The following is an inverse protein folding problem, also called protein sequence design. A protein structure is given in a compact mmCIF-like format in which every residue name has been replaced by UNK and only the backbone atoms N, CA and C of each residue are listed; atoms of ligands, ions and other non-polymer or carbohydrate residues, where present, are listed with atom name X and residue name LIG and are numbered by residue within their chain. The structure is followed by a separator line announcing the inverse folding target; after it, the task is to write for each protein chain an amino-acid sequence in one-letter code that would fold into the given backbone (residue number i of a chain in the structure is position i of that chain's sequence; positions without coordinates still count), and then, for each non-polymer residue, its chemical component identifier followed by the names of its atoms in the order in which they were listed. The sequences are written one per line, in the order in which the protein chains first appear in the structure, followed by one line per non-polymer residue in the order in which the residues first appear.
data_IF_465815649988
#
_entry.id   IF_465815649988
#
_cell.length_a   1.000
_cell.length_b   1.000
_cell.length_c   1.000
_cell.angle_alpha   90.00
_cell.angle_beta   90.00
_cell.angle_gamma   90.00
#
_symmetry.space_group_name_H-M   'P 1'
#
loop_
_entity.id
_entity.type
_entity.pdbx_description
1 polymer ?
#
# COMPACT_ATOMS: atom_id res chain seq x y z
N UNK A 1 23.54 12.90 7.01
CA UNK A 1 22.14 13.17 6.35
C UNK A 1 21.94 13.34 4.91
N UNK A 2 21.49 12.78 4.09
CA UNK A 2 20.73 13.29 2.83
C UNK A 2 20.59 14.51 2.58
N UNK A 3 21.02 15.36 1.74
CA UNK A 3 20.18 16.59 1.42
C UNK A 3 19.06 16.61 0.62
N UNK A 4 18.26 17.64 0.54
CA UNK A 4 16.79 17.63 -0.14
C UNK A 4 16.86 17.38 -1.90
N UNK A 5 18.72 18.22 -2.30
CA UNK A 5 19.07 18.16 -3.71
C UNK A 5 19.72 16.68 -3.78
N UNK A 6 20.42 16.23 -3.17
CA UNK A 6 20.67 14.41 -3.37
C UNK A 6 19.41 13.51 -3.42
N UNK A 7 18.55 14.20 -2.38
CA UNK A 7 17.01 12.81 -2.44
C UNK A 7 16.51 13.21 -3.93
N UNK A 8 16.25 14.53 -4.24
CA UNK A 8 15.73 14.95 -5.72
C UNK A 8 16.44 14.24 -6.98
N UNK A 9 17.94 13.92 -7.06
CA UNK A 9 18.58 14.12 -7.92
C UNK A 9 18.61 12.32 -8.02
N UNK A 10 18.32 11.66 -6.89
CA UNK A 10 17.78 9.92 -6.92
C UNK A 10 16.77 9.68 -7.38
N UNK A 11 15.59 10.55 -7.09
CA UNK A 11 14.14 10.07 -7.25
C UNK A 11 14.18 10.19 -8.85
N UNK A 12 14.90 11.57 -9.61
CA UNK A 12 15.10 11.90 -10.92
C UNK A 12 15.55 10.26 -11.71
N UNK A 13 16.78 10.44 -11.21
CA UNK A 13 17.86 9.13 -11.66
C UNK A 13 17.27 7.94 -11.96
N UNK A 14 16.67 7.35 -10.74
CA UNK A 14 15.65 6.20 -10.52
C UNK A 14 14.74 6.41 -11.12
N UNK A 15 14.17 7.68 -12.12
CA UNK A 15 12.48 7.45 -12.46
C UNK A 15 11.48 7.16 -11.51
N UNK A 16 12.02 7.49 -10.55
CA UNK A 16 10.60 7.62 -9.29
C UNK A 16 9.71 8.44 -9.15
N UNK A 17 10.82 9.68 -9.93
CA UNK A 17 9.51 10.98 -10.12
C UNK A 17 10.66 11.72 -11.38
N UNK A 18 9.62 13.28 -11.58
CA UNK A 18 9.88 13.19 -12.95
C UNK A 18 9.34 12.41 -14.21
N UNK A 19 9.61 11.98 -15.47
CA UNK A 19 9.37 10.67 -16.48
C UNK A 19 9.14 9.53 -15.65
N UNK A 20 7.96 9.20 -15.62
CA UNK A 20 8.07 7.69 -15.34
C UNK A 20 7.67 6.60 -16.03
N UNK A 21 8.11 5.53 -15.73
CA UNK A 21 7.55 4.20 -16.81
C UNK A 21 5.96 4.31 -17.36
N UNK A 22 5.29 4.26 -16.10
CA UNK A 22 4.08 4.01 -16.50
C UNK A 22 3.51 5.20 -17.42
N UNK A 23 2.99 4.83 -18.24
CA UNK A 23 2.37 5.71 -19.76
C UNK A 23 0.92 5.69 -18.82
N UNK A 24 0.65 7.27 -19.66
CA UNK A 24 -0.47 8.16 -19.22
C UNK A 24 -1.70 7.59 -19.33
N UNK A 25 -1.88 6.43 -20.19
CA UNK A 25 -3.21 5.80 -20.71
C UNK A 25 -3.39 4.83 -19.21
N UNK A 26 -2.40 4.14 -18.93
CA UNK A 26 -2.32 3.14 -18.09
C UNK A 26 -3.19 4.41 -16.33
N UNK A 27 -2.47 5.07 -16.15
CA UNK A 27 -2.80 5.86 -15.25
C UNK A 27 -4.23 6.86 -15.42
N UNK A 28 -4.77 7.12 -16.69
CA UNK A 28 -5.88 7.48 -16.83
C UNK A 28 -7.21 6.37 -16.87
N UNK A 29 -6.55 5.19 -17.25
CA UNK A 29 -7.64 3.55 -17.08
C UNK A 29 -7.97 4.00 -15.33
N UNK A 30 -6.65 3.61 -14.54
CA UNK A 30 -6.63 3.28 -13.20
C UNK A 30 -7.70 4.44 -12.19
N UNK A 31 -7.69 5.80 -12.93
CA UNK A 31 -8.47 6.85 -12.64
C UNK A 31 -9.90 6.60 -12.64
N UNK A 32 -10.55 5.88 -14.08
CA UNK A 32 -11.22 5.59 -14.42
C UNK A 32 -12.30 4.28 -13.81
N UNK A 33 -11.15 3.38 -13.53
CA UNK A 33 -11.66 1.97 -12.68
C UNK A 33 -11.96 2.00 -11.33
N UNK A 34 -10.97 3.37 -10.83
CA UNK A 34 -10.92 4.04 -8.96
C UNK A 34 -12.50 4.75 -9.09
N UNK A 35 -12.90 5.92 -9.76
CA UNK A 35 -14.09 6.09 -10.06
C UNK A 35 -15.40 5.54 -10.18
N UNK A 36 -15.14 4.48 -10.83
CA UNK A 36 -16.02 3.07 -10.72
C UNK A 36 -16.14 2.38 -9.58
N UNK A 37 -15.67 2.81 -8.57
CA UNK A 37 -15.29 1.46 -7.68
C UNK A 37 -15.09 0.16 -7.85
N UNK A 38 -14.16 0.01 -8.65
CA UNK A 38 -13.70 -1.33 -9.38
C UNK A 38 -12.56 -1.71 -8.00
N UNK A 39 -13.37 -3.26 -7.70
CA UNK A 39 -12.32 -3.38 -6.34
C UNK A 39 -11.02 -3.71 -6.38
N UNK A 40 -10.38 -3.82 -7.69
CA UNK A 40 -9.16 -4.31 -7.94
C UNK A 40 -8.28 -3.17 -8.03
N UNK A 41 -8.60 -1.60 -7.73
CA UNK A 41 -7.84 -0.82 -7.85
C UNK A 41 -7.89 0.57 -6.46
N UNK A 42 -9.09 -0.43 -5.94
CA UNK A 42 -9.61 0.67 -4.71
C UNK A 42 -8.03 1.30 -3.56
N UNK A 43 -7.52 0.00 -3.65
CA UNK A 43 -6.43 0.03 -2.61
C UNK A 43 -6.67 -0.15 -1.57
N UNK A 44 -7.62 -1.04 -1.47
CA UNK A 44 -7.98 -0.93 0.24
C UNK A 44 -8.91 0.25 0.88
N UNK A 45 -9.31 1.18 0.32
CA UNK A 45 -9.37 1.99 0.36
C UNK A 45 -11.18 2.12 0.46
N UNK A 46 -11.84 2.71 1.03
CA UNK A 46 -13.28 3.21 0.94
C UNK A 46 -14.07 4.50 0.92
N UNK A 47 -13.77 5.51 -0.18
CA UNK A 47 -13.65 6.37 -0.15
C UNK A 47 -14.68 6.86 0.07
N UNK A 48 -14.84 8.41 1.17
CA UNK A 48 -15.79 9.08 1.54
C UNK A 48 -17.01 9.54 0.94
N UNK A 49 -16.76 9.81 -0.28
CA UNK A 49 -17.58 10.23 -1.20
C UNK A 49 -17.30 9.20 -2.57
N UNK A 50 -18.30 9.76 -3.26
CA UNK A 50 -17.93 9.34 -4.93
C UNK A 50 -17.06 10.60 -5.77
N UNK A 51 -16.13 9.81 -6.04
CA UNK A 51 -15.59 10.55 -7.48
C UNK A 51 -15.63 10.58 -9.11
N UNK A 52 -15.78 11.42 -9.35
CA UNK A 52 -15.72 11.50 -10.76
C UNK A 52 -14.38 11.57 -11.83
N UNK A 53 -14.12 11.03 -13.09
CA UNK A 53 -12.84 10.83 -13.30
C UNK A 53 -12.20 11.95 -13.72
N UNK A 54 -12.94 13.57 -14.19
CA UNK A 54 -12.22 15.00 -13.93
C UNK A 54 -11.55 15.51 -12.34
N UNK A 55 -12.59 14.93 -11.20
CA UNK A 55 -12.10 15.37 -9.81
C UNK A 55 -11.24 14.38 -9.73
N UNK A 56 -10.99 13.45 -9.99
CA UNK A 56 -9.92 11.99 -9.70
C UNK A 56 -8.71 12.85 -9.84
N UNK A 57 -8.81 13.25 -11.53
CA UNK A 57 -7.82 13.69 -12.37
C UNK A 57 -7.13 14.92 -11.71
N UNK A 58 -7.89 15.94 -11.48
CA UNK A 58 -7.84 17.03 -10.52
C UNK A 58 -7.07 16.89 -9.24
N UNK A 59 -7.51 15.44 -8.63
CA UNK A 59 -6.81 15.77 -7.41
C UNK A 59 -5.17 14.37 -7.63
N UNK A 60 -5.09 14.15 -8.43
CA UNK A 60 -3.98 13.92 -8.79
C UNK A 60 -2.74 14.35 -9.21
N UNK A 61 -3.68 15.56 -9.46
CA UNK A 61 -2.47 16.48 -10.42
C UNK A 61 -2.31 17.76 -9.22
N UNK A 62 -3.10 17.56 -8.15
CA UNK A 62 -2.92 18.39 -6.99
C UNK A 62 -1.53 17.78 -5.95
N UNK A 63 -2.09 16.33 -5.50
CA UNK A 63 -0.97 15.67 -5.16
C UNK A 63 0.28 15.18 -5.81
N UNK A 64 -0.10 14.26 -6.68
CA UNK A 64 1.27 14.10 -7.89
C UNK A 64 1.97 15.14 -8.84
N UNK A 65 1.19 15.97 -9.48
CA UNK A 65 1.43 16.85 -10.08
C UNK A 65 1.80 16.26 -11.62
N UNK A 66 0.92 14.98 -11.64
CA UNK A 66 0.55 15.14 -13.08
C UNK A 66 0.01 15.74 -14.04
N UNK A 67 0.02 16.17 -15.35
CA UNK A 67 -0.84 16.89 -16.19
C UNK A 67 -2.38 16.81 -15.46
N UNK A 68 -3.07 17.77 -15.05
CA UNK A 68 -4.32 18.26 -15.27
C UNK A 68 -4.78 18.53 -16.45
N UNK A 69 -4.16 18.27 -18.28
CA UNK A 69 -5.07 18.63 -19.03
C UNK A 69 -5.83 17.43 -19.56
N UNK A 70 -6.94 17.27 -19.80
CA UNK A 70 -8.05 16.38 -20.14
C UNK A 70 -7.78 15.90 -21.55
N UNK A 71 -7.30 16.71 -22.14
CA UNK A 71 -6.95 16.18 -23.69
C UNK A 71 -5.65 15.01 -23.91
N UNK A 72 -4.75 15.65 -22.78
CA UNK A 72 -3.66 14.88 -22.43
C UNK A 72 -3.97 13.19 -22.17
N UNK A 73 -4.19 12.57 -23.04
CA UNK A 73 -4.50 10.98 -23.11
C UNK A 73 -3.53 9.93 -23.65
N UNK A 74 -2.31 10.60 -23.62
CA UNK A 74 -1.67 9.55 -24.37
C UNK A 74 0.57 9.80 -24.36
N UNK A 75 0.91 9.28 -23.90
CA UNK A 75 2.27 8.60 -23.88
C UNK A 75 2.93 8.98 -22.42
N UNK A 76 4.00 10.13 -22.46
CA UNK A 76 4.74 9.39 -20.87
C UNK A 76 3.80 10.39 -20.02
N UNK A 77 3.70 9.57 -18.84
CA UNK A 77 3.26 10.22 -17.68
C UNK A 77 4.42 10.91 -16.78
N UNK A 78 4.07 12.15 -15.90
CA UNK A 78 5.53 12.58 -14.78
C UNK A 78 4.71 12.74 -13.57
N UNK A 79 5.91 12.85 -12.57
CA UNK A 79 5.19 12.44 -11.11
C UNK A 79 6.10 14.12 -10.72
N UNK A 80 5.79 14.92 -9.92
CA UNK A 80 6.24 16.38 -9.29
C UNK A 80 7.45 15.96 -8.76
N UNK A 81 8.58 16.20 -9.02
CA UNK A 81 9.47 16.14 -7.75
C UNK A 81 9.74 16.77 -6.75
N UNK A 82 9.53 17.89 -6.56
CA UNK A 82 9.19 18.83 -5.22
C UNK A 82 8.14 18.63 -4.56
N UNK A 83 6.67 17.65 -5.15
CA UNK A 83 6.46 17.37 -4.23
C UNK A 83 5.70 15.69 -3.93
N UNK A 84 6.81 15.43 -4.52
CA UNK A 84 7.36 13.90 -3.94
C UNK A 84 8.68 14.04 -2.53
N UNK A 85 9.55 15.13 -2.75
CA UNK A 85 9.82 15.73 -1.59
C UNK A 85 9.41 16.07 -0.78
N UNK A 86 8.67 17.02 -0.87
CA UNK A 86 8.00 17.57 0.28
C UNK A 86 7.00 16.33 1.29
N UNK A 87 6.56 15.48 0.21
CA UNK A 87 5.56 14.35 0.94
C UNK A 87 6.12 13.29 1.73
N UNK A 88 7.43 13.67 1.42
CA UNK A 88 8.52 12.12 2.12
C UNK A 88 8.67 12.98 3.35
N UNK A 89 9.04 14.31 3.38
CA UNK A 89 9.44 15.20 4.48
C UNK A 89 8.26 14.75 5.24
N UNK A 90 6.90 15.45 4.74
CA UNK A 90 5.72 15.26 5.72
C UNK A 90 5.81 14.23 6.13
N UNK A 91 6.07 13.13 5.32
CA UNK A 91 6.11 11.17 6.22
C UNK A 91 6.94 11.04 7.05
N UNK A 92 8.29 11.49 7.07
CA UNK A 92 9.13 11.50 8.23
C UNK A 92 8.54 12.37 9.26
N UNK A 93 7.81 13.68 9.23
CA UNK A 93 7.47 14.20 10.34
C UNK A 93 6.64 13.56 10.79
N UNK A 94 5.85 12.83 10.05
CA UNK A 94 4.44 12.21 10.81
C UNK A 94 4.89 10.83 11.60
N UNK A 95 6.14 10.24 11.02
CA UNK A 95 6.64 9.32 11.62
C UNK A 95 7.51 9.54 13.15
N UNK A 96 8.19 10.72 12.95
CA UNK A 96 8.77 11.12 13.96
C UNK A 96 8.10 11.75 14.97
N UNK A 97 6.49 12.18 15.26
CA UNK A 97 5.17 12.58 15.63
C UNK A 97 4.87 11.16 16.42
N UNK A 98 5.05 10.47 15.93
CA UNK A 98 4.80 8.90 16.11
C UNK A 98 5.40 8.33 17.35
N UNK A 99 6.44 8.20 16.66
CA UNK A 99 7.75 7.86 18.02
C UNK A 99 7.85 9.13 19.60
N UNK A 100 7.77 10.59 18.58
CA UNK A 100 7.71 10.93 20.29
C UNK A 100 6.63 11.10 20.70
N UNK A 101 5.35 10.37 20.69
CA UNK A 101 4.13 10.02 20.90
C UNK A 101 4.33 8.36 21.25
N UNK A 102 4.93 7.69 21.33
CA UNK A 102 5.03 5.83 20.99
C UNK A 102 3.63 5.67 20.93
N UNK A 103 2.83 6.26 19.85
CA UNK A 103 1.83 5.43 19.39
C UNK A 103 1.71 3.80 18.83
N UNK A 104 1.14 3.59 19.17
CA UNK A 104 0.67 2.14 18.14
C UNK A 104 0.87 2.14 16.84
N UNK A 105 1.42 1.07 16.42
CA UNK A 105 1.81 1.63 14.89
C UNK A 105 1.53 0.11 13.78
N UNK A 106 1.02 0.12 12.64
CA UNK A 106 0.52 -0.97 11.98
C UNK A 106 1.25 -0.88 10.57
N UNK A 107 2.48 -1.42 10.01
CA UNK A 107 3.13 -1.29 9.03
C UNK A 107 2.55 -2.59 8.11
N UNK A 108 2.39 -2.20 6.99
CA UNK A 108 2.06 -3.80 5.37
C UNK A 108 2.70 -3.16 4.32
N UNK A 109 2.77 -3.79 3.70
CA UNK A 109 2.92 -3.97 1.88
C UNK A 109 2.85 -4.93 1.40
N UNK A 110 2.29 -4.41 0.31
CA UNK A 110 1.61 -5.56 -0.77
C UNK A 110 3.28 -5.91 -2.17
N UNK A 111 4.18 -5.45 -1.69
CA UNK A 111 5.60 -5.62 -2.39
C UNK A 111 6.57 -6.46 -1.65
N UNK A 112 6.19 -7.59 -0.95
CA UNK A 112 6.95 -8.18 -0.02
C UNK A 112 8.57 -8.57 -0.62
N UNK A 113 8.61 -8.91 -1.72
CA UNK A 113 10.22 -8.63 -2.27
C UNK A 113 10.72 -8.19 -2.33
N UNK A 114 10.57 -6.34 -2.53
CA UNK A 114 10.87 -4.99 -2.76
C UNK A 114 11.01 -4.05 -1.54
N UNK A 115 10.31 -4.03 -0.91
CA UNK A 115 9.48 -3.47 0.37
C UNK A 115 9.92 -3.46 1.69
N UNK A 116 9.42 -4.87 1.78
CA UNK A 116 9.59 -5.58 3.54
C UNK A 116 10.68 -5.18 4.48
N UNK A 117 12.07 -4.98 3.15
CA UNK A 117 13.50 -4.46 3.96
C UNK A 117 13.10 -3.43 4.69
N UNK A 118 12.76 -2.31 3.80
CA UNK A 118 12.47 -0.73 4.18
C UNK A 118 11.64 -1.04 5.58
N UNK A 119 10.18 -1.51 5.52
CA UNK A 119 8.90 -1.42 6.72
C UNK A 119 9.76 -2.12 7.62
N UNK A 120 10.53 -3.14 7.62
CA UNK A 120 10.89 -4.07 8.48
C UNK A 120 11.64 -3.13 9.70
N UNK A 121 12.81 -2.47 8.60
CA UNK A 121 13.67 -1.34 9.53
C UNK A 121 12.54 -0.11 10.57
N UNK A 122 11.95 0.15 8.74
CA UNK A 122 10.36 1.21 10.02
C UNK A 122 10.50 0.61 11.44
N UNK A 123 10.06 -0.65 11.14
CA UNK A 123 9.33 -1.48 12.78
C UNK A 123 10.08 -1.55 13.70
N UNK A 124 11.67 -1.92 13.11
CA UNK A 124 12.37 -2.06 14.58
C UNK A 124 12.79 -0.72 14.80
N UNK A 125 12.96 0.25 14.31
CA UNK A 125 12.88 1.97 14.60
C UNK A 125 11.83 2.47 15.69
N UNK A 126 11.04 2.11 15.21
CA UNK A 126 9.37 2.61 15.93
C UNK A 126 9.36 1.76 16.69
N UNK A 127 9.75 0.51 16.83
CA UNK A 127 9.81 0.13 18.07
C UNK A 127 10.69 -0.04 19.26
N UNK A 128 12.19 0.14 18.49
CA UNK A 128 12.95 0.74 19.79
C UNK A 128 13.20 2.51 20.30
N UNK A 129 12.26 2.96 19.40
CA UNK A 129 11.59 3.86 20.03
C UNK A 129 10.43 4.26 21.37
N UNK A 130 9.35 2.86 21.41
CA UNK A 130 8.81 2.49 22.57
C UNK A 130 7.41 2.57 21.52
N UNK A 131 7.19 2.66 20.10
CA UNK A 131 5.82 2.23 19.64
C UNK A 131 5.34 0.87 19.80
N UNK A 132 4.26 0.21 20.10
CA UNK A 132 3.98 -0.98 20.25
C UNK A 132 3.70 -1.33 18.69
N UNK A 133 4.58 -1.60 18.01
CA UNK A 133 4.53 -2.62 16.48
C UNK A 133 2.64 -3.85 16.73
N UNK A 134 2.09 -3.28 16.07
CA UNK A 134 0.56 -4.01 16.08
C UNK A 134 0.82 -5.47 15.20
N UNK A 135 0.29 -6.52 15.17
CA UNK A 135 0.11 -7.52 14.68
C UNK A 135 -1.57 -8.28 14.08
N UNK A 136 -2.14 -7.42 14.10
CA UNK A 136 -3.46 -7.93 14.09
C UNK A 136 -3.48 -8.79 13.21
N UNK A 137 -5.23 -9.21 13.53
CA UNK A 137 -5.66 -10.51 12.57
C UNK A 137 -4.63 -11.85 12.17
N UNK A 138 -3.38 -11.63 12.54
CA UNK A 138 -2.43 -12.76 12.06
C UNK A 138 -2.97 -14.26 11.84
N UNK A 139 -2.78 -15.07 10.80
CA UNK A 139 -2.95 -15.42 10.63
C UNK A 139 -4.55 -16.09 10.24
N UNK A 140 -5.22 -14.70 9.59
CA UNK A 140 -6.42 -14.83 9.57
C UNK A 140 -6.77 -14.94 7.66
N UNK A 141 -7.58 -15.92 7.45
CA UNK A 141 -8.37 -16.16 6.15
C UNK A 141 -8.58 -14.58 5.57
N UNK A 142 -8.10 -13.85 4.58
CA UNK A 142 -9.03 -12.75 3.99
C UNK A 142 -9.33 -13.25 2.55
N UNK A 143 -10.61 -12.04 2.09
CA UNK A 143 -11.47 -12.68 0.70
C UNK A 143 -10.56 -11.03 -0.08
N UNK A 144 -10.07 -11.78 -1.04
CA UNK A 144 -9.82 -10.60 -2.46
C UNK A 144 -10.15 -10.93 -3.41
N UNK A 145 -10.76 -9.54 -3.78
CA UNK A 145 -11.85 -9.78 -5.39
C UNK A 145 -10.59 -9.68 -6.13
N UNK A 146 -10.69 -11.20 -6.98
CA UNK A 146 -9.54 -10.82 -8.27
C UNK A 146 -10.13 -11.06 -9.28
N UNK A 147 -9.33 -10.67 -10.90
CA UNK A 147 -10.03 -10.95 -12.31
C UNK A 147 -10.49 -11.71 -12.25
N UNK A 148 -10.45 -13.14 -11.48
CA UNK A 148 -10.76 -14.63 -11.67
C UNK A 148 -11.84 -14.98 -10.55
N UNK A 149 -12.63 -13.55 -10.24
CA UNK A 149 -13.45 -13.83 -8.96
C UNK A 149 -12.68 -13.69 -7.17
N UNK A 150 -13.41 -14.40 -6.43
CA UNK A 150 -12.88 -14.37 -4.96
C UNK A 150 -11.57 -15.25 -4.86
N UNK A 151 -10.62 -14.42 -4.02
CA UNK A 151 -9.59 -15.69 -3.76
C UNK A 151 -9.41 -15.15 -2.12
N UNK A 152 -8.99 -16.16 -1.65
CA UNK A 152 -8.94 -16.62 0.32
C UNK A 152 -6.99 -16.52 0.12
N UNK A 153 -7.16 -15.58 0.80
CA UNK A 153 -5.41 -15.43 0.98
C UNK A 153 -5.19 -15.35 2.64
N UNK A 154 -3.95 -15.88 3.30
CA UNK A 154 -4.07 -15.35 4.59
C UNK A 154 -2.91 -14.25 5.08
N UNK A 155 -3.37 -13.33 5.71
CA UNK A 155 -2.38 -12.47 6.59
C UNK A 155 -1.30 -12.95 7.54
N UNK A 156 -0.21 -12.54 7.36
CA UNK A 156 1.21 -12.99 7.91
C UNK A 156 1.97 -11.52 8.20
N UNK A 157 3.03 -11.91 8.83
CA UNK A 157 3.67 -10.88 9.48
C UNK A 157 5.18 -11.60 9.67
N UNK A 158 5.69 -10.79 8.63
CA UNK A 158 7.52 -11.03 8.76
C UNK A 158 7.79 -9.59 9.20
N UNK A 159 8.79 -9.86 10.64
CA UNK A 159 9.02 -8.97 11.58
C UNK A 159 8.15 -7.52 11.24
N UNK A 160 7.54 -7.59 11.89
CA UNK A 160 5.88 -6.52 11.84
C UNK A 160 5.87 -6.21 11.11
N UNK A 161 5.69 -6.51 10.01
CA UNK A 161 4.89 -5.63 8.99
C UNK A 161 4.12 -6.64 8.12
N UNK A 162 3.09 -6.56 7.72
CA UNK A 162 1.43 -7.14 7.36
C UNK A 162 2.29 -7.38 6.11
N UNK A 163 1.97 -8.77 5.29
CA UNK A 163 1.52 -8.91 3.85
C UNK A 163 0.33 -10.17 4.06
N UNK A 164 0.27 -10.50 2.30
CA UNK A 164 -0.63 -11.02 1.94
C UNK A 164 -0.24 -12.03 1.74
N UNK A 165 0.10 -13.82 1.89
CA UNK A 165 0.01 -14.95 1.41
C UNK A 165 -0.96 -15.64 0.87
N UNK A 166 -0.77 -15.92 -0.50
CA UNK A 166 -1.43 -17.46 -1.04
C UNK A 166 -2.05 -18.42 -0.36
N UNK A 167 -2.32 -19.49 -0.64
CA UNK A 167 -2.97 -20.17 0.31
C UNK A 167 -2.04 -21.21 -0.69
N UNK A 168 -1.44 -22.43 0.02
CA UNK A 168 -0.29 -23.23 -0.55
C UNK A 168 1.22 -22.62 -0.44
N UNK A 169 1.36 -22.25 0.27
CA UNK A 169 2.62 -21.75 1.04
C UNK A 169 3.72 -21.16 0.26
N UNK A 170 3.82 -20.27 -0.88
CA UNK A 170 4.78 -19.95 -1.42
C UNK A 170 4.41 -18.12 -1.39
N UNK A 171 6.18 -17.51 -1.23
CA UNK A 171 5.93 -16.31 -1.51
C UNK A 171 5.86 -16.21 -2.84
N UNK A 172 4.60 -16.25 -3.30
CA UNK A 172 3.94 -15.22 -4.73
C UNK A 172 3.35 -13.69 -4.66
N UNK A 173 4.34 -13.40 -5.66
CA UNK A 173 4.20 -11.88 -6.04
C UNK A 173 2.81 -11.75 -6.27
N UNK A 174 1.77 -11.38 -5.87
CA UNK A 174 0.36 -10.93 -6.13
C UNK A 174 0.55 -9.54 -6.82
N UNK A 175 0.45 -8.89 -8.07
CA UNK A 175 0.70 -8.08 -8.63
C UNK A 175 -0.63 -6.88 -7.78
N UNK A 176 -0.58 -6.24 -7.64
CA UNK A 176 -0.62 -5.58 -6.15
C UNK A 176 -2.65 -5.58 -6.36
N UNK A 177 -2.93 -6.39 -6.16
CA UNK A 177 -4.12 -6.34 -6.14
C UNK A 177 -5.46 -5.48 -4.89
N UNK A 178 -5.00 -4.28 -5.09
CA UNK A 178 -5.53 -3.24 -4.66
C UNK A 178 -7.01 -3.33 -4.27
N UNK A 179 -7.21 -3.98 -3.07
CA UNK A 179 -8.36 -4.61 -2.29
C UNK A 179 -8.60 -4.45 -1.20
N UNK A 180 -10.37 -4.22 -1.21
CA UNK A 180 -10.96 -3.89 0.19
C UNK A 180 -10.83 -5.44 1.10
N UNK A 181 -10.36 -5.89 1.83
CA UNK A 181 -10.42 -7.14 2.49
C UNK A 181 -12.34 -7.03 3.42
N UNK A 182 -12.32 -8.31 2.89
CA UNK A 182 -13.74 -8.71 3.35
C UNK A 182 -14.22 -9.66 4.43
N UNK A 183 -14.21 -9.68 5.33
CA UNK A 183 -14.53 -11.15 6.31
C UNK A 183 -15.13 -12.16 5.39
N UNK A 184 -14.07 -13.13 5.61
CA UNK A 184 -14.56 -14.60 4.85
C UNK A 184 -15.83 -14.52 5.47
N UNK A 185 -16.34 -15.51 4.16
CA UNK A 185 -17.66 -16.15 4.15
C UNK A 185 -18.08 -17.41 4.71
N UNK A 186 -16.71 -18.56 4.68
CA UNK A 186 -16.82 -19.70 5.15
C UNK A 186 -16.98 -19.58 6.76
N UNK A 187 -17.82 -19.99 7.29
CA UNK A 187 -17.79 -20.28 8.63
C UNK A 187 -16.55 -21.11 8.96
N UNK A 188 -15.50 -20.79 10.05
CA UNK A 188 -14.39 -21.04 10.79
C UNK A 188 -13.73 -22.89 9.84
N UNK A 189 -12.77 -22.67 9.12
CA UNK A 189 -11.91 -23.56 8.79
C UNK A 189 -10.57 -23.20 8.07
N UNK A 190 -10.07 -22.50 8.86
CA UNK A 190 -8.05 -22.60 8.30
C UNK A 190 -7.29 -23.42 8.87
N UNK A 191 -7.61 -24.93 8.23
CA UNK A 191 -6.85 -25.80 8.36
C UNK A 191 -5.12 -26.07 8.16
N UNK A 192 -4.40 -25.56 8.88
CA UNK A 192 -3.08 -25.49 8.96
C UNK A 192 -2.66 -26.81 9.94
N UNK A 193 -3.11 -27.72 9.42
CA UNK A 193 -2.00 -28.87 10.31
C UNK A 193 -0.97 -28.86 10.34
N UNK A 194 -0.38 -28.06 11.65
CA UNK A 194 1.12 -28.53 12.54
C UNK A 194 0.79 -28.35 13.84
N UNK A 195 0.83 -29.26 14.89
CA UNK A 195 0.75 -29.33 16.19
C UNK A 195 1.25 -27.71 17.25
N UNK A 196 0.21 -27.45 18.15
CA UNK A 196 0.55 -27.17 19.63
C UNK A 196 -0.31 -26.24 20.10
N UNK A 197 -1.52 -26.25 20.81
CA UNK A 197 -2.12 -25.60 21.74
C UNK A 197 -1.95 -24.09 22.04
N UNK A 198 -3.11 -23.55 21.54
CA UNK A 198 -3.29 -22.13 22.65
C UNK A 198 -4.60 -21.52 21.93
N UNK A 199 -5.80 -21.59 22.46
CA UNK A 199 -7.13 -20.70 21.79
C UNK A 199 -7.04 -19.77 23.11
N UNK A 200 -6.97 -18.46 22.47
CA UNK A 200 -7.58 -17.20 23.18
C UNK A 200 -8.57 -16.65 22.09
N UNK A 201 -9.31 -16.55 22.76
CA UNK A 201 -10.33 -15.63 22.41
C UNK A 201 -10.14 -13.79 23.29
N UNK A 202 -10.00 -12.81 22.13
CA UNK A 202 -10.72 -11.67 22.24
C UNK A 202 -10.73 -10.40 21.10
N UNK A 203 -11.69 -10.30 21.52
CA UNK A 203 -12.46 -8.84 20.90
C UNK A 203 -12.22 -8.72 19.33
#
# INVERSE_FOLDING_TARGET
MLSTGALRAHLLAARLAGPVATPRENSLRSYRLFAARDPRVMLGLSPERTWDEPELLRLMADRCGVSADPAHVSGPDAIDPERTVAALDAFAERLGRAAARRVPVLLGTGHPHRLLGFYAGLADALSAAGCPVLTPAQGRCIDITTRFGVRTYNLDYVRGVALVREPGGGLRVVKPAHTRIRRCRSGWRCRTRRSGTGCFRSW
#
